data_IF_332819469123
#
_entry.id   IF_332819469123
#
_cell.length_a   1.000
_cell.length_b   1.000
_cell.length_c   1.000
_cell.angle_alpha   90.00
_cell.angle_beta   90.00
_cell.angle_gamma   90.00
#
_symmetry.space_group_name_H-M   'P 1'
#
loop_
_entity.id
_entity.type
_entity.pdbx_description
1 polymer ?
#
# COMPACT_ATOMS: atom_id res chain seq x y z
N UNK A 1 -9.86 -21.19 8.79
CA UNK A 1 -8.30 -21.43 9.57
C UNK A 1 -8.61 -20.47 11.07
N UNK A 2 -8.17 -21.44 11.95
CA UNK A 2 -8.24 -21.19 13.41
C UNK A 2 -6.94 -20.51 13.66
N UNK A 3 -6.28 -18.97 13.99
CA UNK A 3 -5.12 -19.02 14.54
C UNK A 3 -5.47 -18.33 15.80
N UNK A 4 -4.20 -18.52 16.69
CA UNK A 4 -4.29 -18.07 17.97
C UNK A 4 -2.98 -17.40 18.31
N UNK A 5 -2.92 -16.19 18.63
CA UNK A 5 -1.84 -15.53 19.35
C UNK A 5 -2.00 -14.22 20.46
N UNK A 6 -1.31 -14.52 21.46
CA UNK A 6 -1.07 -13.46 22.03
C UNK A 6 -0.66 -12.49 22.02
N UNK A 7 -1.72 -11.27 22.05
CA UNK A 7 -1.64 -9.57 21.78
C UNK A 7 -1.93 -9.05 23.11
N UNK A 8 -1.57 -7.45 23.11
CA UNK A 8 -1.99 -6.97 24.09
C UNK A 8 -2.95 -6.17 23.90
N UNK A 9 -4.29 -6.21 24.91
CA UNK A 9 -5.79 -5.86 24.85
C UNK A 9 -5.73 -4.30 24.90
N UNK A 10 -4.79 -3.84 24.91
CA UNK A 10 -4.51 -2.12 24.63
C UNK A 10 -4.46 -1.86 22.79
N UNK A 11 -3.46 -2.66 22.57
CA UNK A 11 -3.13 -2.49 21.23
C UNK A 11 -4.46 -3.30 20.42
N UNK A 12 -5.06 -3.86 20.79
CA UNK A 12 -6.14 -4.84 20.48
C UNK A 12 -7.58 -3.73 20.43
N UNK A 13 -7.80 -3.18 21.29
CA UNK A 13 -8.48 -1.66 21.38
C UNK A 13 -8.37 -0.66 20.49
N UNK A 14 -6.97 -0.50 20.22
CA UNK A 14 -6.72 0.93 19.23
C UNK A 14 -6.70 0.33 17.76
N UNK A 15 -6.45 -0.58 17.37
CA UNK A 15 -6.60 -1.49 16.09
C UNK A 15 -7.88 -1.68 15.77
N UNK A 16 -9.15 -1.83 16.89
CA UNK A 16 -10.53 -1.70 16.39
C UNK A 16 -10.79 -0.61 16.20
N UNK A 17 -10.59 0.49 16.82
CA UNK A 17 -10.84 2.13 16.84
C UNK A 17 -10.86 2.40 15.57
N UNK A 18 -9.45 2.19 15.08
CA UNK A 18 -9.04 2.92 13.74
C UNK A 18 -9.21 2.10 12.72
N UNK A 19 -9.29 0.96 12.95
CA UNK A 19 -10.18 0.16 11.87
C UNK A 19 -11.80 0.43 11.80
N UNK A 20 -12.16 0.66 12.81
CA UNK A 20 -14.04 0.63 12.36
C UNK A 20 -14.10 -0.65 12.08
N UNK A 21 -13.76 -1.68 12.39
CA UNK A 21 -14.03 -3.39 12.22
C UNK A 21 -15.35 -3.76 13.10
N UNK A 22 -16.20 -4.60 12.21
CA UNK A 22 -17.02 -5.12 12.98
C UNK A 22 -17.03 -6.18 14.71
N UNK A 23 -15.76 -6.35 14.34
CA UNK A 23 -15.10 -7.42 14.91
C UNK A 23 -13.58 -7.70 15.08
N UNK A 24 -12.67 -8.14 16.01
CA UNK A 24 -11.10 -8.00 16.44
C UNK A 24 -10.48 -8.35 14.78
N UNK A 25 -11.24 -9.30 14.38
CA UNK A 25 -10.81 -10.44 13.36
C UNK A 25 -10.88 -9.77 12.05
N UNK A 26 -12.03 -8.90 11.65
CA UNK A 26 -12.02 -8.12 10.98
C UNK A 26 -11.24 -6.67 10.83
N UNK A 27 -11.23 -6.39 11.97
CA UNK A 27 -10.28 -5.40 12.05
C UNK A 27 -8.19 -5.51 11.89
N UNK A 28 -7.75 -6.55 12.53
CA UNK A 28 -6.75 -7.14 12.84
C UNK A 28 -6.45 -7.14 11.04
N UNK A 29 -6.79 -8.11 10.26
CA UNK A 29 -7.20 -8.23 8.74
C UNK A 29 -6.86 -6.76 7.82
N UNK A 30 -7.50 -6.17 8.38
CA UNK A 30 -7.27 -4.62 7.51
C UNK A 30 -6.59 -4.26 8.14
N UNK A 31 -5.94 -3.84 9.14
CA UNK A 31 -4.50 -3.39 10.04
C UNK A 31 -3.52 -4.02 9.37
N UNK A 32 -3.45 -5.26 8.79
CA UNK A 32 -2.52 -5.84 8.71
C UNK A 32 -2.28 -5.64 7.02
N UNK A 33 -3.59 -6.21 6.37
CA UNK A 33 -3.52 -5.63 5.22
C UNK A 33 -2.65 -4.21 4.24
N UNK A 34 -3.57 -3.52 5.23
CA UNK A 34 -2.49 -1.70 5.14
C UNK A 34 -1.33 -1.84 5.49
N UNK A 35 -0.71 -2.15 6.65
CA UNK A 35 0.78 -2.28 7.01
C UNK A 35 1.63 -2.83 5.65
N UNK A 36 1.03 -4.50 5.23
CA UNK A 36 1.61 -4.59 3.80
C UNK A 36 1.79 -3.91 2.81
N UNK A 37 0.85 -3.61 2.31
CA UNK A 37 0.16 -2.32 1.20
C UNK A 37 1.69 -1.03 1.65
N UNK A 38 1.37 -0.50 2.84
CA UNK A 38 2.09 0.51 3.28
C UNK A 38 3.95 -0.16 3.24
N UNK A 39 4.18 -1.38 3.62
CA UNK A 39 5.68 -1.87 3.15
C UNK A 39 5.90 -1.75 1.74
N UNK A 40 5.23 -2.19 1.09
CA UNK A 40 5.59 -2.36 -0.71
C UNK A 40 5.72 -0.81 -1.19
N UNK A 41 4.98 0.27 -0.39
CA UNK A 41 5.16 1.49 -0.82
C UNK A 41 6.34 1.94 -0.39
N UNK A 42 6.76 1.87 0.79
CA UNK A 42 8.54 2.23 1.14
C UNK A 42 9.34 1.63 0.28
N UNK A 43 9.39 0.01 0.05
CA UNK A 43 10.07 -0.70 -1.06
C UNK A 43 10.04 0.47 -2.24
N UNK A 44 9.11 0.44 -3.23
CA UNK A 44 8.51 1.23 -4.13
C UNK A 44 9.64 2.54 -3.99
N UNK A 45 9.03 3.22 -3.07
CA UNK A 45 9.76 4.49 -3.12
C UNK A 45 11.17 4.35 -2.96
N UNK A 46 12.11 3.17 -2.39
CA UNK A 46 14.02 3.14 -2.36
C UNK A 46 13.91 3.33 -3.83
N UNK A 47 13.07 2.59 -4.72
CA UNK A 47 13.42 1.79 -5.63
C UNK A 47 13.01 2.65 -6.84
N UNK A 48 12.72 3.83 -6.48
CA UNK A 48 12.55 5.65 -7.19
C UNK A 48 13.31 6.07 -7.05
N UNK A 49 13.56 6.45 -5.82
CA UNK A 49 14.96 7.24 -5.10
C UNK A 49 16.00 6.40 -5.82
N UNK A 50 16.71 5.37 -5.94
CA UNK A 50 17.43 4.53 -6.84
C UNK A 50 17.57 4.85 -8.28
N UNK A 51 16.88 4.74 -8.82
CA UNK A 51 16.31 4.76 -10.05
C UNK A 51 14.94 5.42 -10.20
N UNK A 52 15.32 6.90 -10.43
CA UNK A 52 13.97 7.97 -10.84
C UNK A 52 13.30 7.69 -12.20
N UNK A 53 12.26 7.72 -12.53
CA UNK A 53 11.54 7.31 -13.51
C UNK A 53 11.63 8.77 -14.27
N UNK A 54 12.11 8.38 -15.68
CA UNK A 54 12.28 9.43 -16.41
C UNK A 54 11.67 9.24 -17.40
N UNK A 55 11.17 10.42 -18.08
CA UNK A 55 10.45 10.58 -19.55
C UNK A 55 11.04 9.81 -20.52
N UNK A 56 10.12 9.04 -21.59
CA UNK A 56 10.99 8.72 -22.69
C UNK A 56 11.48 9.88 -23.56
N UNK A 57 13.09 9.84 -23.82
CA UNK A 57 14.20 10.60 -24.56
C UNK A 57 13.06 10.81 -25.62
N UNK A 58 13.02 12.39 -25.73
CA UNK A 58 12.46 13.02 -26.80
C UNK A 58 11.02 13.23 -26.15
N UNK A 59 10.61 13.48 -25.33
CA UNK A 59 9.21 13.37 -25.01
C UNK A 59 8.69 14.91 -25.22
N UNK A 60 7.63 15.03 -26.18
CA UNK A 60 7.03 16.20 -26.53
C UNK A 60 5.66 15.70 -26.77
N UNK A 61 4.81 16.58 -27.09
CA UNK A 61 3.02 16.82 -26.78
C UNK A 61 2.70 16.02 -28.75
N UNK A 62 3.53 15.86 -29.64
CA UNK A 62 3.39 15.43 -31.16
C UNK A 62 3.62 13.74 -30.78
N UNK A 63 4.25 13.50 -29.83
CA UNK A 63 4.90 11.58 -29.65
C UNK A 63 4.00 11.08 -28.97
N UNK A 64 3.16 11.76 -28.06
CA UNK A 64 2.07 11.54 -27.04
C UNK A 64 0.66 11.39 -28.02
N UNK A 65 0.69 12.06 -28.66
CA UNK A 65 -0.77 12.27 -29.26
C UNK A 65 -0.35 10.90 -30.45
N UNK A 66 0.45 11.21 -31.01
CA UNK A 66 0.63 9.42 -32.00
C UNK A 66 0.54 8.48 -31.43
N UNK A 67 0.76 7.72 -30.21
CA UNK A 67 0.87 7.02 -29.73
C UNK A 67 -0.73 7.51 -29.11
N UNK A 68 -1.31 7.88 -28.96
CA UNK A 68 -2.78 7.62 -28.04
C UNK A 68 -3.54 7.36 -29.45
N UNK A 69 -3.40 7.62 -30.70
CA UNK A 69 -4.42 7.63 -31.83
C UNK A 69 -4.09 6.59 -32.58
N UNK A 70 -3.54 4.94 -32.32
CA UNK A 70 -3.11 4.12 -32.34
C UNK A 70 -3.94 3.48 -31.74
#
# INVERSE_FOLDING_TARGET
MKVTALIPDKLVSEVKDLTQGKNITESLIKALSEWVANQKVKELNLQIADKPLEFKSGFNSESVRRTNRT
#
